data_IF_373931004983
#
_entry.id   IF_373931004983
#
_cell.length_a   1.000
_cell.length_b   1.000
_cell.length_c   1.000
_cell.angle_alpha   90.00
_cell.angle_beta   90.00
_cell.angle_gamma   90.00
#
_symmetry.space_group_name_H-M   'P 1'
#
loop_
_entity.id
_entity.type
_entity.pdbx_description
1 polymer ?
#
# COMPACT_ATOMS: atom_id res chain seq x y z
N UNK A 1 -11.67 -1.80 10.06
CA UNK A 1 -12.22 -0.75 9.35
C UNK A 1 -12.60 -1.27 7.80
N UNK A 2 -13.21 -1.03 6.57
CA UNK A 2 -13.17 -1.11 5.20
C UNK A 2 -11.99 -1.65 4.62
N UNK A 3 -10.93 -1.55 4.98
CA UNK A 3 -9.66 -1.79 4.46
C UNK A 3 -9.82 -3.51 4.44
N UNK A 4 -10.54 -3.91 5.32
CA UNK A 4 -10.56 -5.20 5.13
C UNK A 4 -9.27 -6.12 5.86
N UNK A 5 -9.74 -7.53 6.39
CA UNK A 5 -8.82 -8.70 7.38
C UNK A 5 -7.91 -9.36 6.75
N UNK A 6 -8.43 -9.67 5.28
CA UNK A 6 -7.50 -10.91 4.72
C UNK A 6 -5.62 -10.88 4.63
N UNK A 7 -5.55 -9.32 4.63
CA UNK A 7 -3.94 -9.59 4.59
C UNK A 7 -3.16 -9.80 5.84
N UNK A 8 -3.76 -9.48 7.04
CA UNK A 8 -3.38 -9.84 8.18
C UNK A 8 -3.70 -11.27 8.80
N UNK A 9 -4.84 -11.95 7.58
CA UNK A 9 -5.12 -13.69 7.71
C UNK A 9 -3.96 -14.48 6.75
N UNK A 10 -3.47 -13.76 5.59
CA UNK A 10 -2.50 -14.41 4.97
C UNK A 10 -0.90 -13.97 5.65
N UNK A 11 -0.84 -13.03 6.21
CA UNK A 11 0.57 -13.22 6.99
C UNK A 11 0.53 -13.92 8.18
N UNK A 12 -0.58 -14.01 8.79
CA UNK A 12 -0.86 -15.45 9.96
C UNK A 12 -0.33 -16.46 9.69
N UNK A 13 -0.89 -16.64 8.31
CA UNK A 13 -1.24 -17.79 7.39
C UNK A 13 1.10 -18.20 7.06
N UNK A 14 1.39 -17.22 6.65
CA UNK A 14 2.87 -17.31 6.25
C UNK A 14 3.75 -17.27 7.33
N UNK A 15 3.38 -16.44 8.61
CA UNK A 15 4.00 -16.43 9.85
C UNK A 15 4.17 -18.24 10.44
N UNK A 16 3.14 -18.98 10.71
CA UNK A 16 2.74 -20.18 10.74
C UNK A 16 3.91 -21.00 9.64
N UNK A 17 3.67 -20.62 8.38
CA UNK A 17 4.26 -21.76 7.37
C UNK A 17 6.09 -21.71 7.55
N UNK A 18 6.53 -20.00 8.08
CA UNK A 18 7.87 -19.68 8.31
C UNK A 18 8.20 -20.23 9.57
N UNK A 19 7.68 -20.38 10.91
CA UNK A 19 7.85 -20.66 12.21
C UNK A 19 8.26 -19.20 12.35
N UNK A 20 7.36 -18.32 12.21
CA UNK A 20 7.95 -16.49 12.88
C UNK A 20 6.63 -16.27 13.99
N UNK A 21 6.90 -15.85 14.92
CA UNK A 21 6.47 -15.84 15.95
C UNK A 21 5.57 -14.47 16.17
N UNK A 22 4.22 -14.48 15.52
CA UNK A 22 3.73 -13.36 15.94
C UNK A 22 3.34 -13.38 17.66
N UNK A 23 3.59 -12.28 18.52
CA UNK A 23 4.08 -11.80 19.78
C UNK A 23 2.44 -11.24 19.78
N UNK A 24 1.93 -10.76 19.19
CA UNK A 24 0.45 -10.31 19.45
C UNK A 24 -0.56 -9.53 18.34
N UNK A 25 -1.37 -9.83 18.50
CA UNK A 25 -2.12 -9.43 17.64
C UNK A 25 -3.74 -8.53 17.76
N UNK A 26 -3.82 -7.39 17.30
CA UNK A 26 -4.66 -6.64 18.22
C UNK A 26 -5.96 -6.29 17.45
N UNK A 27 -7.22 -5.78 17.83
CA UNK A 27 -7.95 -5.40 16.53
C UNK A 27 -8.82 -4.48 17.91
N UNK A 28 -9.06 -2.95 16.85
CA UNK A 28 -9.74 -1.95 17.46
C UNK A 28 -11.06 -1.37 16.65
N UNK A 29 -11.86 -0.82 17.04
CA UNK A 29 -13.29 -0.73 16.43
C UNK A 29 -12.86 0.87 15.69
N UNK A 30 -13.55 1.29 14.67
CA UNK A 30 -13.30 2.29 14.61
C UNK A 30 -15.11 2.63 14.36
N UNK A 31 -15.02 4.49 15.38
CA UNK A 31 -16.04 4.34 15.14
C UNK A 31 -16.70 5.50 14.66
N UNK A 32 -17.96 6.14 13.93
CA UNK A 32 -18.21 6.95 12.78
C UNK A 32 -17.50 8.35 13.38
N UNK A 33 -17.56 8.91 14.49
CA UNK A 33 -16.83 9.58 14.61
C UNK A 33 -15.14 9.62 14.81
N UNK A 34 -14.19 9.74 14.65
CA UNK A 34 -12.54 9.44 14.45
C UNK A 34 -12.48 10.13 15.82
N UNK A 35 -12.81 11.01 16.33
CA UNK A 35 -12.84 12.03 17.63
C UNK A 35 -12.99 11.53 18.95
N UNK A 36 -13.65 9.94 18.39
CA UNK A 36 -13.83 9.51 20.14
C UNK A 36 -12.85 8.05 19.76
N UNK A 37 -11.92 7.92 18.70
CA UNK A 37 -11.03 6.50 18.94
C UNK A 37 -10.13 6.68 19.49
N UNK A 38 -10.05 5.56 20.69
CA UNK A 38 -9.05 5.56 21.59
C UNK A 38 -8.38 3.87 21.71
N UNK A 39 -7.36 3.65 21.14
CA UNK A 39 -6.52 2.36 20.86
C UNK A 39 -5.64 2.45 22.00
N UNK A 40 -5.39 2.97 23.18
CA UNK A 40 -4.96 3.35 24.41
C UNK A 40 -4.77 1.41 24.74
N UNK A 41 -5.42 0.44 25.57
CA UNK A 41 -5.32 -0.37 25.59
C UNK A 41 -4.59 -1.41 24.55
N UNK A 42 -4.63 -1.55 23.41
CA UNK A 42 -4.92 -2.22 22.56
C UNK A 42 -2.88 -1.94 22.01
N UNK A 43 -2.77 -1.04 22.20
CA UNK A 43 -0.94 -0.03 22.04
C UNK A 43 -0.66 -0.83 23.09
N UNK A 44 -1.03 -0.69 24.69
CA UNK A 44 -0.85 -0.81 26.19
C UNK A 44 -0.07 -2.41 26.02
N UNK A 45 -1.38 -3.56 25.48
CA UNK A 45 -1.25 -4.50 24.95
C UNK A 45 0.23 -4.95 24.39
N UNK A 46 -0.01 -3.75 23.16
CA UNK A 46 1.72 -4.57 21.92
C UNK A 46 3.00 -3.84 23.20
N UNK A 47 2.60 -2.34 23.91
CA UNK A 47 3.86 -2.34 24.61
C UNK A 47 4.32 -3.55 25.39
N UNK A 48 3.57 -4.41 26.30
CA UNK A 48 4.10 -5.52 26.94
C UNK A 48 4.46 -6.29 26.59
N UNK A 49 4.39 -6.58 24.85
CA UNK A 49 4.59 -7.66 24.41
C UNK A 49 6.03 -7.81 23.85
N UNK A 50 6.69 -7.41 24.38
CA UNK A 50 7.97 -6.97 24.05
C UNK A 50 8.33 -6.90 22.51
N UNK A 51 7.32 -6.80 21.56
CA UNK A 51 7.14 -6.09 20.03
C UNK A 51 7.82 -5.32 19.57
N UNK A 52 8.91 -5.38 18.40
CA UNK A 52 9.55 -4.11 18.22
C UNK A 52 8.64 -3.81 16.37
N UNK A 53 8.95 -5.31 15.79
CA UNK A 53 8.19 -4.50 14.75
C UNK A 53 6.74 -4.66 14.87
N UNK A 54 6.06 -3.68 14.46
CA UNK A 54 4.41 -3.24 14.55
C UNK A 54 4.07 -3.09 12.87
N UNK A 55 3.13 -4.02 12.82
CA UNK A 55 2.48 -4.25 11.19
C UNK A 55 0.74 -3.48 11.30
N UNK A 56 0.74 -2.17 10.85
CA UNK A 56 -0.68 -1.59 10.84
C UNK A 56 -1.08 -1.72 9.65
N UNK A 57 -2.19 -2.25 9.79
CA UNK A 57 -3.39 -2.66 8.43
C UNK A 57 -4.67 -1.63 8.82
N UNK A 58 -4.91 -0.42 8.02
CA UNK A 58 -5.69 0.43 8.28
C UNK A 58 -5.93 1.22 7.04
N UNK A 59 -6.63 2.00 7.11
CA UNK A 59 -7.27 3.00 6.60
C UNK A 59 -5.93 4.27 7.42
N UNK A 60 -5.87 5.53 6.34
CA UNK A 60 -4.31 6.59 6.65
C UNK A 60 -5.19 7.10 7.67
N UNK A 61 -6.36 7.76 7.73
CA UNK A 61 -7.20 8.35 8.43
C UNK A 61 -7.17 7.87 9.81
N UNK A 62 -7.34 6.38 10.20
CA UNK A 62 -7.32 5.72 11.56
C UNK A 62 -5.75 5.62 11.60
N UNK A 63 -4.75 5.26 10.54
CA UNK A 63 -3.70 4.56 11.42
C UNK A 63 -2.97 6.44 11.45
N UNK A 64 -3.28 7.42 11.07
CA UNK A 64 -2.89 8.82 11.58
C UNK A 64 -3.12 8.94 13.27
N UNK A 65 -4.14 8.32 13.92
CA UNK A 65 -4.66 8.37 15.07
C UNK A 65 -3.65 7.46 15.92
N UNK A 66 -3.70 6.28 15.51
CA UNK A 66 -3.10 5.13 16.07
C UNK A 66 -1.76 5.41 16.32
N UNK A 67 -0.98 5.83 15.43
CA UNK A 67 0.53 6.46 15.09
C UNK A 67 0.72 8.00 16.03
N UNK A 68 -0.59 8.80 16.39
CA UNK A 68 -0.31 9.76 17.36
C UNK A 68 -0.20 9.08 19.23
N UNK A 69 -1.32 7.89 19.57
CA UNK A 69 -1.38 7.26 20.88
C UNK A 69 -0.04 6.66 20.50
N UNK A 70 0.63 5.90 19.74
CA UNK A 70 1.84 5.30 19.54
C UNK A 70 2.80 6.10 19.98
N UNK A 71 3.11 7.02 19.86
CA UNK A 71 3.99 8.45 20.24
C UNK A 71 3.92 8.64 21.69
N UNK A 72 2.46 9.13 22.19
CA UNK A 72 2.60 9.38 23.75
C UNK A 72 2.95 7.85 25.00
N UNK A 73 2.71 6.45 23.81
CA UNK A 73 3.32 5.75 24.68
C UNK A 73 4.98 5.30 24.23
N UNK A 74 5.36 6.01 23.83
CA UNK A 74 6.83 5.71 23.02
C UNK A 74 6.92 4.63 22.60
N UNK A 75 6.45 4.30 21.59
CA UNK A 75 6.17 3.04 20.55
C UNK A 75 6.85 3.78 19.53
N UNK A 76 7.01 4.47 19.23
CA UNK A 76 7.64 5.20 17.93
C UNK A 76 9.38 5.40 17.98
N UNK A 77 9.97 5.27 18.99
CA UNK A 77 11.05 5.90 20.01
C UNK A 77 12.11 4.55 19.02
N UNK A 78 13.74 5.27 19.20
CA UNK A 78 14.44 4.26 18.79
C UNK A 78 14.57 2.46 19.08
N UNK A 79 14.61 2.22 18.00
CA UNK A 79 14.34 0.31 18.35
C UNK A 79 12.61 -0.70 17.99
N UNK A 80 11.85 0.59 17.67
CA UNK A 80 10.88 0.20 17.09
C UNK A 80 10.35 0.24 15.54
N UNK A 81 9.84 -0.60 15.20
CA UNK A 81 9.90 -0.41 13.24
C UNK A 81 8.14 -0.53 12.99
N UNK A 82 7.33 0.64 12.15
CA UNK A 82 6.09 0.51 12.14
C UNK A 82 6.44 0.34 10.25
N UNK A 83 5.56 -0.72 9.73
CA UNK A 83 4.92 -1.06 8.55
C UNK A 83 3.95 -0.88 8.42
N UNK A 84 3.26 0.19 7.34
CA UNK A 84 1.78 0.10 6.66
C UNK A 84 1.64 -0.31 6.24
N UNK A 85 0.10 -0.63 5.10
CA UNK A 85 0.06 -0.87 3.89
C UNK A 85 -0.35 -0.08 3.03
N UNK A 86 -0.57 -0.22 1.75
CA UNK A 86 -0.96 0.76 0.55
C UNK A 86 -2.04 1.60 0.76
N UNK A 87 -3.07 1.45 1.91
CA UNK A 87 -3.85 2.48 2.26
C UNK A 87 -3.56 3.72 3.32
N UNK A 88 -2.30 3.57 3.22
CA UNK A 88 -1.59 4.36 4.39
C UNK A 88 -0.94 5.28 2.98
N UNK A 89 0.22 4.42 2.18
CA UNK A 89 1.19 5.28 1.52
C UNK A 89 0.04 5.96 0.61
N UNK A 90 -0.73 5.34 0.16
CA UNK A 90 -1.42 5.82 -1.37
C UNK A 90 -2.43 7.43 -0.97
N UNK A 91 -2.57 7.21 0.51
CA UNK A 91 -3.40 8.65 1.07
C UNK A 91 -2.24 9.17 2.22
N UNK A 92 -0.63 9.29 1.44
CA UNK A 92 -0.25 9.72 2.72
C UNK A 92 -0.30 11.66 2.71
N UNK A 93 -1.53 12.31 2.25
CA UNK A 93 -1.52 13.73 2.59
C UNK A 93 -2.47 13.47 3.69
N UNK A 94 -2.81 12.58 4.27
CA UNK A 94 -3.05 12.96 5.90
C UNK A 94 -1.86 12.76 6.79
N UNK A 95 -0.88 12.43 6.60
CA UNK A 95 0.51 12.74 6.91
C UNK A 95 1.61 14.26 6.81
N UNK A 96 0.78 15.08 5.95
CA UNK A 96 1.18 16.30 5.47
C UNK A 96 1.25 17.32 6.62
N UNK A 97 2.49 18.20 6.34
CA UNK A 97 3.34 19.58 7.42
C UNK A 97 1.77 19.93 8.63
N UNK A 98 0.63 19.87 8.38
CA UNK A 98 -0.54 21.10 8.85
C UNK A 98 -1.29 20.37 9.97
N UNK A 99 -1.16 18.69 9.95
CA UNK A 99 -1.36 17.52 11.01
C UNK A 99 -0.81 16.62 11.73
N UNK A 100 0.71 17.15 11.74
CA UNK A 100 1.23 16.11 12.85
C UNK A 100 3.11 16.84 13.00
N UNK A 101 3.61 15.92 14.53
CA UNK A 101 5.08 16.53 14.49
C UNK A 101 5.92 15.80 13.89
N UNK A 102 6.37 16.66 13.12
CA UNK A 102 7.17 16.01 11.57
C UNK A 102 8.73 15.05 12.40
N UNK A 103 8.66 14.77 13.36
CA UNK A 103 10.23 13.85 13.03
C UNK A 103 9.70 12.62 14.25
N UNK A 104 8.33 12.10 14.49
CA UNK A 104 7.93 11.00 15.06
C UNK A 104 7.89 9.37 14.29
N UNK A 105 7.15 10.17 12.72
CA UNK A 105 6.98 8.99 11.75
C UNK A 105 8.34 8.78 10.75
N UNK A 106 9.47 9.62 11.28
CA UNK A 106 10.63 9.16 10.34
C UNK A 106 11.03 7.62 10.56
N UNK A 107 11.05 6.86 9.47
CA UNK A 107 11.59 5.97 9.20
C UNK A 107 10.59 4.79 9.36
N UNK A 108 8.65 5.05 9.15
CA UNK A 108 8.12 4.24 9.09
C UNK A 108 8.13 3.35 7.90
N UNK A 109 8.09 2.46 7.63
CA UNK A 109 8.07 1.69 6.61
C UNK A 109 6.53 1.09 5.50
N UNK A 110 6.50 1.51 4.20
CA UNK A 110 5.29 0.86 3.68
C UNK A 110 5.51 0.80 2.31
N UNK A 111 4.18 -0.17 1.88
CA UNK A 111 4.44 -0.43 0.51
C UNK A 111 3.34 0.26 -0.30
N UNK A 112 3.42 0.38 -1.58
CA UNK A 112 3.05 0.49 -2.74
C UNK A 112 2.79 0.29 -3.73
N UNK A 113 1.26 -0.49 -4.84
CA UNK A 113 1.73 -0.88 -6.29
C UNK A 113 1.79 0.06 -6.94
N UNK A 114 3.66 -0.19 -7.54
CA UNK A 114 4.71 0.48 -8.37
C UNK A 114 3.96 0.70 -9.42
N UNK A 115 3.84 2.13 -9.90
CA UNK A 115 2.97 3.02 -10.65
C UNK A 115 3.78 4.23 -11.28
N UNK A 116 4.53 4.12 -12.61
CA UNK A 116 5.00 5.41 -13.16
C UNK A 116 5.70 4.23 -14.46
N UNK A 117 4.96 3.99 -15.08
CA UNK A 117 5.15 3.18 -16.34
C UNK A 117 5.95 4.26 -17.71
N UNK A 118 6.79 4.19 -17.35
CA UNK A 118 7.82 5.21 -18.16
C UNK A 118 8.22 4.35 -19.66
N UNK A 119 7.31 3.67 -20.14
CA UNK A 119 7.22 2.84 -21.35
C UNK A 119 6.62 3.76 -21.87
N UNK A 120 6.81 3.89 -23.43
CA UNK A 120 6.30 5.30 -23.98
C UNK A 120 5.52 6.38 -23.80
N UNK A 121 6.29 6.73 -22.61
CA UNK A 121 5.61 7.63 -21.93
C UNK A 121 4.62 7.99 -21.20
N UNK A 122 3.80 6.97 -21.21
CA UNK A 122 2.04 7.21 -20.37
C UNK A 122 2.34 7.56 -19.59
N UNK A 123 3.13 7.09 -18.50
CA UNK A 123 2.12 7.80 -17.14
C UNK A 123 2.58 9.72 -17.56
N UNK A 124 3.48 10.15 -18.12
CA UNK A 124 3.77 11.32 -18.10
C UNK A 124 2.63 12.16 -19.24
N UNK A 125 2.21 11.25 -20.33
CA UNK A 125 0.79 11.70 -20.58
C UNK A 125 -0.60 11.62 -19.76
N UNK A 126 -0.48 11.08 -18.98
CA UNK A 126 -1.77 10.53 -17.74
C UNK A 126 -1.43 11.61 -17.16
N UNK A 127 -0.17 12.45 -16.64
CA UNK A 127 -0.18 13.74 -15.21
C UNK A 127 -0.33 14.81 -16.53
N UNK A 128 0.15 14.83 -17.88
CA UNK A 128 -0.06 15.99 -18.59
C UNK A 128 -1.89 16.32 -18.72
N UNK A 129 -2.58 15.60 -18.77
CA UNK A 129 -3.99 15.14 -19.48
C UNK A 129 -4.82 15.57 -18.42
N UNK A 130 -4.44 14.92 -16.98
CA UNK A 130 -4.99 15.69 -15.75
C UNK A 130 -4.61 16.80 -15.22
N UNK A 131 -3.61 16.91 -15.33
CA UNK A 131 -3.38 18.76 -15.11
C UNK A 131 -3.66 19.98 -16.07
N UNK A 132 -3.87 19.53 -17.23
CA UNK A 132 -4.39 20.32 -17.88
C UNK A 132 -6.10 20.37 -17.77
N UNK A 133 -7.01 19.38 -17.25
CA UNK A 133 -8.26 19.25 -17.76
C UNK A 133 -8.24 19.57 -15.91
N UNK A 134 -7.98 19.48 -15.03
CA UNK A 134 -8.11 19.43 -13.62
C UNK A 134 -7.12 20.53 -12.65
N UNK A 135 -6.86 21.49 -13.38
CA UNK A 135 -6.02 22.73 -12.21
C UNK A 135 -7.02 23.72 -13.16
N UNK A 136 -7.07 24.36 -11.75
CA UNK A 136 -7.93 25.22 -12.19
C UNK A 136 -8.55 25.89 -10.42
N UNK A 137 -9.46 27.62 -10.36
CA UNK A 137 -10.01 27.62 -9.18
C UNK A 137 -10.58 26.81 -8.93
N UNK A 138 -10.68 25.82 -7.76
CA UNK A 138 -11.99 25.13 -7.51
C UNK A 138 -11.60 23.07 -7.86
N UNK A 139 -10.30 23.36 -8.41
CA UNK A 139 -10.12 22.00 -8.99
C UNK A 139 -9.69 21.05 -7.24
N UNK A 140 -9.36 20.09 -6.90
CA UNK A 140 -8.62 19.69 -5.63
C UNK A 140 -7.20 19.88 -5.70
N UNK A 141 -6.88 21.14 -5.37
CA UNK A 141 -5.88 21.95 -5.24
C UNK A 141 -4.54 21.05 -4.58
N UNK A 142 -4.97 20.47 -3.31
CA UNK A 142 -4.20 19.45 -2.79
C UNK A 142 -4.00 17.94 -3.05
N UNK A 143 -4.37 17.58 -4.04
CA UNK A 143 -4.31 16.10 -4.03
C UNK A 143 -3.10 16.03 -5.24
N UNK A 144 -1.82 15.16 -5.22
CA UNK A 144 -0.77 15.23 -5.27
C UNK A 144 -1.06 13.85 -6.06
N UNK A 145 -1.95 14.00 -7.21
CA UNK A 145 -1.64 12.72 -8.21
C UNK A 145 -0.27 12.26 -8.41
N UNK A 146 0.67 12.95 -8.57
CA UNK A 146 1.83 11.86 -8.80
C UNK A 146 2.34 10.98 -8.40
N UNK A 147 1.99 11.02 -7.01
CA UNK A 147 2.01 10.19 -5.21
C UNK A 147 1.07 8.89 -5.39
N UNK A 148 -0.20 9.19 -6.47
CA UNK A 148 -1.35 8.23 -6.00
C UNK A 148 -1.29 7.00 -7.67
N UNK A 149 -1.08 5.77 -6.85
CA UNK A 149 -1.03 4.85 -7.22
C UNK A 149 -2.63 4.05 -7.82
N UNK A 150 -3.51 4.41 -7.01
CA UNK A 150 -4.85 4.00 -7.42
C UNK A 150 -5.74 4.95 -8.50
N UNK A 151 -5.50 6.49 -8.83
CA UNK A 151 -6.04 6.96 -9.51
C UNK A 151 -5.43 6.89 -10.43
N UNK A 152 -4.35 6.29 -11.01
CA UNK A 152 -3.76 5.99 -12.69
C UNK A 152 -3.85 4.38 -12.55
N UNK A 153 -3.97 3.81 -11.67
CA UNK A 153 -4.78 2.03 -12.48
C UNK A 153 -6.16 2.64 -12.25
N UNK A 154 -7.08 3.41 -11.72
CA UNK A 154 -8.44 3.79 -12.59
C UNK A 154 -8.55 4.11 -13.54
N UNK A 155 -7.49 4.90 -14.27
CA UNK A 155 -7.87 5.37 -15.75
C UNK A 155 -7.03 4.28 -16.57
N UNK A 156 -6.14 3.51 -16.28
CA UNK A 156 -5.79 2.55 -17.14
C UNK A 156 -6.97 1.60 -16.96
N UNK A 157 -7.64 1.13 -16.14
CA UNK A 157 -8.98 0.45 -15.75
C UNK A 157 -10.53 0.76 -16.69
N UNK A 158 -10.20 2.11 -17.81
CA UNK A 158 -11.31 2.29 -17.89
C UNK A 158 -11.06 1.75 -19.68
N UNK A 159 -9.61 1.95 -20.41
CA UNK A 159 -9.13 1.56 -21.15
C UNK A 159 -8.50 -0.22 -21.43
N UNK A 160 -8.46 -0.58 -20.33
CA UNK A 160 -8.46 -2.25 -20.53
C UNK A 160 -10.21 -2.90 -20.83
N UNK A 161 -10.75 -1.81 -20.00
CA UNK A 161 -12.75 -2.16 -20.01
C UNK A 161 -12.86 -2.31 -21.70
N UNK A 162 -12.08 -0.82 -22.13
CA UNK A 162 -12.69 -0.52 -23.80
C UNK A 162 -12.12 -1.46 -24.30
N UNK A 163 -10.53 -1.82 -24.20
CA UNK A 163 -10.00 -3.09 -25.29
C UNK A 163 -10.54 -4.19 -25.15
N UNK A 164 -11.46 -5.14 -23.69
CA UNK A 164 -12.22 -6.38 -23.56
C UNK A 164 -13.41 -6.22 -24.60
N UNK A 165 -14.26 -4.56 -24.38
CA UNK A 165 -15.18 -4.47 -25.27
C UNK A 165 -15.25 -4.56 -26.41
N UNK A 166 -14.41 -3.95 -27.06
CA UNK A 166 -14.11 -3.38 -28.79
C UNK A 166 -14.14 -5.15 -28.84
N UNK A 167 -13.07 -6.15 -28.44
CA UNK A 167 -12.55 -7.42 -28.33
C UNK A 167 -13.76 -8.32 -28.35
N UNK A 168 -14.50 -8.26 -27.50
CA UNK A 168 -15.89 -8.54 -27.40
C UNK A 168 -17.38 -8.96 -28.60
N UNK A 169 -17.34 -6.96 -28.60
CA UNK A 169 -17.98 -6.65 -30.02
C UNK A 169 -17.46 -7.09 -31.37
N UNK A 170 -16.48 -7.12 -31.44
CA UNK A 170 -15.36 -7.65 -32.65
C UNK A 170 -16.26 -9.15 -33.29
N UNK A 171 -16.20 -9.63 -32.07
CA UNK A 171 -16.90 -11.21 -31.78
C UNK A 171 -17.95 -11.05 -32.19
N UNK A 172 -18.69 -10.36 -32.85
CA UNK A 172 -20.33 -10.11 -33.12
C UNK A 172 -21.38 -10.31 -32.02
N UNK A 173 -20.74 -10.24 -30.42
CA UNK A 173 -20.98 -10.68 -29.54
C UNK A 173 -22.45 -9.36 -29.19
N UNK A 174 -23.51 -9.39 -28.65
CA UNK A 174 -24.81 -8.40 -28.13
C UNK A 174 -24.46 -7.86 -26.63
N UNK A 175 -25.03 -6.43 -26.62
CA UNK A 175 -24.60 -6.18 -25.03
C UNK A 175 -26.49 -6.56 -24.86
N UNK A 176 -26.69 -7.24 -24.32
CA UNK A 176 -28.33 -7.75 -24.15
C UNK A 176 -28.65 -7.88 -22.75
N UNK A 177 -29.23 -6.53 -22.06
CA UNK A 177 -29.76 -6.43 -20.59
C UNK A 177 -30.23 -7.31 -20.56
N UNK A 178 -29.73 -7.74 -19.56
CA UNK A 178 -29.45 -8.67 -18.15
C UNK A 178 -31.12 -8.32 -17.76
N UNK A 179 -32.30 -9.26 -17.75
CA UNK A 179 -33.22 -9.38 -16.87
C UNK A 179 -33.12 -9.83 -15.42
N UNK A 180 -33.33 -8.86 -14.24
CA UNK A 180 -33.36 -9.19 -13.44
C UNK A 180 -33.54 -10.63 -12.80
N UNK A 181 -34.65 -11.54 -13.43
CA UNK A 181 -35.36 -13.13 -13.00
C UNK A 181 -34.25 -14.04 -13.51
N UNK A 182 -33.15 -13.55 -13.88
CA UNK A 182 -32.29 -14.54 -14.60
C UNK A 182 -31.41 -14.68 -13.58
N UNK A 183 -30.69 -16.08 -12.48
CA UNK A 183 -29.57 -15.81 -12.13
C UNK A 183 -28.29 -15.74 -12.92
N UNK A 184 -28.26 -15.60 -14.22
CA UNK A 184 -26.93 -15.71 -14.76
C UNK A 184 -26.76 -15.41 -15.93
N UNK A 185 -25.53 -14.28 -16.42
CA UNK A 185 -26.13 -13.74 -18.22
C UNK A 185 -24.63 -14.63 -18.58
N UNK A 186 -25.32 -15.18 -19.35
CA UNK A 186 -24.78 -15.81 -20.57
C UNK A 186 -23.47 -15.31 -21.40
N UNK A 187 -23.73 -13.90 -21.44
CA UNK A 187 -22.23 -13.07 -21.98
C UNK A 187 -21.74 -12.87 -21.09
N UNK A 188 -21.73 -12.77 -20.09
CA UNK A 188 -21.06 -12.62 -18.82
C UNK A 188 -19.65 -13.15 -18.51
N UNK A 189 -19.41 -14.54 -18.96
CA UNK A 189 -18.32 -15.19 -18.95
C UNK A 189 -17.57 -14.80 -20.03
N UNK A 190 -18.49 -14.63 -21.28
CA UNK A 190 -17.46 -14.13 -22.75
C UNK A 190 -16.95 -13.20 -22.43
N UNK A 191 -17.51 -11.99 -21.93
CA UNK A 191 -16.95 -10.37 -21.52
C UNK A 191 -15.78 -10.94 -20.66
N UNK A 192 -16.12 -11.54 -19.68
CA UNK A 192 -14.87 -11.85 -18.88
C UNK A 192 -13.74 -12.63 -19.18
N UNK A 193 -14.26 -13.54 -20.15
CA UNK A 193 -13.00 -14.12 -21.12
C UNK A 193 -12.76 -13.33 -21.74
N UNK A 194 -12.88 -12.25 -22.94
CA UNK A 194 -12.14 -11.08 -23.62
C UNK A 194 -11.38 -10.06 -21.99
N UNK A 195 -12.17 -9.95 -21.23
CA UNK A 195 -11.00 -8.96 -20.62
C UNK A 195 -10.15 -9.95 -20.07
N UNK A 196 -9.89 -11.15 -19.57
CA UNK A 196 -8.64 -12.10 -19.09
C UNK A 196 -7.68 -11.67 -20.01
N UNK A 197 -7.92 -11.76 -21.58
CA UNK A 197 -7.13 -11.66 -22.57
C UNK A 197 -6.33 -10.20 -22.98
N UNK A 198 -7.13 -9.28 -22.56
CA UNK A 198 -6.51 -8.32 -22.27
C UNK A 198 -4.81 -7.88 -21.90
N UNK A 199 -4.23 -7.46 -23.19
CA UNK A 199 -2.70 -7.01 -22.81
C UNK A 199 -2.74 -5.74 -23.00
N UNK A 200 -2.52 -4.79 -22.63
CA UNK A 200 -2.27 -3.03 -21.89
C UNK A 200 -0.95 -2.76 -21.33
N UNK A 201 -0.64 -2.02 -22.49
CA UNK A 201 0.64 -0.59 -21.51
C UNK A 201 -0.09 0.26 -20.85
N UNK A 202 -0.64 -0.10 -20.10
CA UNK A 202 -0.93 1.68 -19.01
C UNK A 202 0.01 2.55 -18.66
N UNK A 203 -0.42 3.56 -18.16
CA UNK A 203 0.20 4.34 -17.26
C UNK A 203 0.58 4.00 -16.13
N UNK A 204 -0.42 3.45 -15.48
CA UNK A 204 0.42 3.09 -14.34
C UNK A 204 1.54 1.86 -14.40
N UNK A 205 1.27 0.67 -15.21
CA UNK A 205 1.77 -0.39 -15.54
C UNK A 205 1.33 -1.31 -16.73
N UNK A 206 1.92 -2.25 -17.17
CA UNK A 206 1.07 -3.40 -17.97
C UNK A 206 0.27 -4.40 -17.19
N UNK A 207 -0.47 -4.47 -18.17
CA UNK A 207 -1.41 -5.27 -17.63
C UNK A 207 -1.72 -6.37 -18.24
N UNK A 208 -1.47 -7.77 -17.56
CA UNK A 208 -2.26 -8.96 -17.98
C UNK A 208 -2.93 -9.95 -17.31
N UNK A 209 -3.25 -10.74 -17.25
CA UNK A 209 -4.59 -10.99 -16.35
C UNK A 209 -4.31 -13.28 -16.36
N UNK A 210 -4.51 -13.59 -15.53
CA UNK A 210 -4.62 -14.88 -15.65
C UNK A 210 -5.93 -15.45 -15.08
N UNK A 211 -6.18 -16.79 -15.38
CA UNK A 211 -7.40 -17.09 -16.09
C UNK A 211 -8.79 -16.85 -15.26
N UNK A 212 -8.66 -16.49 -13.54
CA UNK A 212 -9.20 -16.14 -12.72
C UNK A 212 -9.15 -14.44 -12.63
N UNK A 213 -8.71 -13.67 -13.58
CA UNK A 213 -8.67 -12.35 -13.39
C UNK A 213 -7.75 -11.52 -12.70
N UNK A 214 -6.54 -12.61 -11.96
CA UNK A 214 -5.34 -11.81 -11.23
C UNK A 214 -4.64 -11.31 -12.54
N UNK A 215 -4.71 -10.15 -11.87
CA UNK A 215 -3.39 -9.08 -12.80
C UNK A 215 -1.95 -10.08 -12.71
N UNK A 216 -1.40 -10.47 -13.57
CA UNK A 216 -0.24 -10.65 -13.42
C UNK A 216 1.12 -9.26 -13.23
N UNK A 217 2.24 -9.87 -13.47
CA UNK A 217 3.42 -8.99 -13.50
C UNK A 217 3.08 -7.74 -12.39
N UNK A 218 2.85 -7.85 -11.44
CA UNK A 218 2.50 -6.91 -10.07
C UNK A 218 3.64 -6.43 -9.94
N UNK A 219 4.32 -5.14 -9.63
CA UNK A 219 5.52 -5.16 -8.43
C UNK A 219 4.72 -4.09 -7.56
N UNK A 220 5.69 -3.89 -6.52
CA UNK A 220 5.17 -3.20 -5.03
C UNK A 220 6.71 -2.42 -4.85
N UNK A 221 6.24 -1.25 -4.71
CA UNK A 221 7.53 -0.26 -4.11
C UNK A 221 7.30 -0.32 -2.99
N UNK A 222 8.79 -0.24 -2.35
CA UNK A 222 8.95 -0.27 -0.56
C UNK A 222 9.50 1.26 -0.59
N UNK A 223 8.16 1.70 0.29
CA UNK A 223 8.27 3.40 0.88
C UNK A 223 8.95 3.31 2.17
N UNK A 224 9.50 4.31 2.38
CA UNK A 224 10.05 4.92 3.69
C UNK A 224 9.65 6.17 4.07
N UNK A 225 8.85 6.73 5.28
CA UNK A 225 8.16 7.96 5.28
C UNK A 225 9.90 9.02 5.91
N UNK A 226 10.02 10.00 5.14
CA UNK A 226 11.51 10.59 5.33
C UNK A 226 10.98 12.03 5.83
N UNK A 227 12.10 12.79 6.85
CA UNK A 227 12.46 13.83 6.97
C UNK A 227 11.38 14.92 6.71
N UNK A 228 11.08 15.15 5.25
CA UNK A 228 10.28 15.78 4.61
C UNK A 228 8.80 15.61 4.74
N UNK A 229 8.30 15.03 5.29
CA UNK A 229 7.11 14.33 5.88
C UNK A 229 6.76 13.91 4.46
N UNK A 230 7.23 13.08 3.54
CA UNK A 230 6.46 12.16 2.30
C UNK A 230 7.21 10.96 2.39
N UNK A 231 6.21 10.10 2.02
CA UNK A 231 7.26 8.06 1.36
C UNK A 231 7.57 8.43 0.10
N UNK A 232 9.34 7.89 0.41
CA UNK A 232 9.77 8.29 -1.00
C UNK A 232 10.33 6.69 -1.18
N UNK A 233 10.27 6.23 -2.64
CA UNK A 233 10.86 4.53 -3.18
C UNK A 233 12.04 4.58 -2.30
N UNK A 234 12.53 3.76 -1.76
CA UNK A 234 13.91 2.89 -0.95
C UNK A 234 14.02 1.41 -1.33
N UNK A 235 13.01 0.76 -2.09
CA UNK A 235 13.43 -0.53 -2.86
C UNK A 235 11.90 -1.29 -3.65
N UNK A 236 11.84 -2.11 -4.09
CA UNK A 236 10.94 -3.21 -4.81
C UNK A 236 10.66 -4.43 -4.00
N UNK A 237 9.44 -4.89 -4.67
CA UNK A 237 9.39 -6.50 -4.30
C UNK A 237 9.07 -7.07 -5.89
N UNK A 238 8.96 -8.02 -6.59
CA UNK A 238 7.88 -8.29 -7.55
C UNK A 238 7.81 -10.01 -7.24
N UNK A 239 6.14 -10.31 -7.22
CA UNK A 239 6.09 -11.49 -7.04
C UNK A 239 6.80 -12.92 -7.79
N UNK A 240 7.40 -13.73 -7.15
CA UNK A 240 8.54 -14.77 -8.01
C UNK A 240 9.59 -14.41 -8.13
N UNK A 241 10.10 -13.30 -7.63
CA UNK A 241 11.55 -13.21 -7.26
C UNK A 241 11.76 -13.27 -5.48
N UNK A 242 12.67 -14.06 -5.22
CA UNK A 242 12.88 -14.82 -3.74
C UNK A 242 13.12 -13.34 -2.84
N UNK A 243 13.92 -12.17 -3.03
CA UNK A 243 14.53 -11.31 -2.53
C UNK A 243 13.44 -9.77 -2.61
N UNK A 244 13.78 -8.97 -1.71
CA UNK A 244 13.30 -7.52 -2.12
C UNK A 244 14.67 -7.07 -2.69
N UNK A 245 14.26 -5.76 -3.84
CA UNK A 245 15.48 -5.49 -4.19
C UNK A 245 15.82 -4.01 -3.93
N UNK A 246 17.00 -3.67 -3.34
CA UNK A 246 17.06 -2.07 -3.18
C UNK A 246 17.94 -1.64 -4.47
N UNK A 247 17.63 -0.81 -5.31
CA UNK A 247 18.49 -0.08 -6.07
C UNK A 247 19.38 0.66 -5.14
N UNK A 248 20.76 0.45 -5.44
CA UNK A 248 21.78 0.62 -5.02
C UNK A 248 21.95 2.24 -4.24
N UNK A 249 21.29 3.64 -4.79
CA UNK A 249 21.43 4.65 -4.59
C UNK A 249 20.12 4.83 -4.25
N UNK A 250 19.04 3.91 -3.42
CA UNK A 250 18.08 4.14 -2.77
C UNK A 250 17.97 3.85 -1.10
N UNK A 251 18.93 2.44 -1.30
CA UNK A 251 18.99 2.24 0.07
C UNK A 251 19.72 3.26 0.73
N UNK A 252 20.41 3.90 0.43
CA UNK A 252 20.74 4.86 1.45
C UNK A 252 19.74 5.94 1.96
N UNK A 253 18.61 5.74 1.55
CA UNK A 253 17.59 6.56 1.95
C UNK A 253 16.64 6.05 3.12
N UNK A 254 16.83 4.80 3.43
CA UNK A 254 16.29 3.96 4.01
C UNK A 254 16.63 5.03 5.79
N UNK A 255 15.93 5.36 6.15
CA UNK A 255 15.80 6.10 8.05
C UNK A 255 15.27 5.33 8.92
N UNK A 256 15.38 5.20 10.10
CA UNK A 256 14.69 4.48 10.80
C UNK A 256 13.95 4.75 11.96
N UNK A 257 12.89 4.50 12.65
CA UNK A 257 12.14 5.31 13.80
C UNK A 257 13.35 5.61 14.91
N UNK A 258 12.43 6.73 15.51
CA UNK A 258 13.22 7.12 16.69
C UNK A 258 14.82 7.85 16.14
N UNK A 259 15.11 8.22 15.00
CA UNK A 259 16.34 9.06 14.60
C UNK A 259 17.58 7.80 14.43
N UNK A 260 17.56 6.54 14.61
CA UNK A 260 18.56 5.10 14.75
C UNK A 260 19.37 5.67 13.48
N UNK A 261 20.84 6.10 13.16
CA UNK A 261 21.64 6.15 12.12
C UNK A 261 22.36 4.35 12.37
N UNK A 262 21.62 3.61 11.73
CA UNK A 262 22.53 2.09 11.23
C UNK A 262 24.17 2.08 11.26
N UNK A 263 24.52 3.30 10.61
CA UNK A 263 26.04 3.45 10.38
C UNK A 263 26.57 3.82 12.26
N UNK A 264 25.64 4.51 13.06
CA UNK A 264 26.13 4.78 14.08
C UNK A 264 26.58 3.68 14.75
N UNK A 265 27.51 3.11 15.02
CA UNK A 265 28.02 2.09 15.70
C UNK A 265 27.82 2.55 17.64
N UNK A 266 27.39 3.70 18.09
CA UNK A 266 27.40 4.05 19.32
C UNK A 266 25.76 3.81 19.99
N UNK A 267 24.83 3.70 19.10
CA UNK A 267 23.32 2.94 19.80
C UNK A 267 23.62 1.10 19.42
N UNK A 268 22.91 0.56 20.17
CA UNK A 268 23.31 -0.68 20.17
C UNK A 268 22.55 -1.12 18.71
N UNK A 269 22.99 -2.01 17.78
CA UNK A 269 22.35 -2.38 16.24
C UNK A 269 21.33 -2.83 16.44
N UNK A 270 19.97 -2.37 15.93
CA UNK A 270 19.17 -2.96 15.57
C UNK A 270 19.50 -4.41 15.09
N UNK A 271 19.20 -5.43 15.95
CA UNK A 271 19.59 -6.95 15.76
C UNK A 271 18.79 -7.63 15.40
N UNK A 272 18.46 -7.35 14.01
CA UNK A 272 18.06 -8.16 13.04
C UNK A 272 18.89 -9.10 12.91
N UNK A 273 18.22 -9.99 13.76
CA UNK A 273 19.10 -11.16 14.69
C UNK A 273 19.99 -12.41 13.70
N UNK A 274 20.58 -12.96 13.88
CA UNK A 274 21.20 -14.22 12.88
C UNK A 274 20.02 -15.12 12.92
N UNK A 275 19.82 -15.70 11.46
CA UNK A 275 19.43 -16.98 11.67
C UNK A 275 19.28 -17.90 13.00
N UNK A 276 18.06 -17.74 13.42
CA UNK A 276 18.01 -18.42 15.17
C UNK A 276 17.28 -16.82 15.75
N UNK A 277 17.51 -15.25 15.44
CA UNK A 277 16.82 -14.54 16.50
C UNK A 277 15.55 -14.27 15.98
N UNK A 278 14.51 -14.83 16.55
CA UNK A 278 12.57 -14.85 16.50
C UNK A 278 12.59 -12.75 16.20
N UNK A 279 12.35 -12.43 14.99
CA UNK A 279 11.62 -10.99 14.97
C UNK A 279 10.73 -11.05 15.59
N UNK A 280 10.46 -9.88 16.82
CA UNK A 280 9.50 -10.14 17.29
C UNK A 280 8.49 -8.61 17.05
N UNK A 281 7.44 -9.64 16.20
CA UNK A 281 6.00 -9.16 15.21
C UNK A 281 5.01 -8.57 16.29
N UNK A 282 4.17 -7.45 15.92
CA UNK A 282 2.91 -7.62 16.67
C UNK A 282 1.99 -6.57 15.08
N UNK A 283 1.14 -6.93 15.28
CA UNK A 283 -0.11 -7.12 14.01
C UNK A 283 -1.15 -6.40 14.80
#
# INVERSE_FOLDING_TARGET
DSYGINGMLKLQQIASDNNWKIHNTQHFTVPKDLAQMDVSEELNVIKKSEARIIILNCQAGVARIVLKFAEEKGLLDDGYMWIVTDAVVGNQEEFTEKKVSKMAWNGMLGTLPSFRNNVDNMYHHYVVQYERHFKGPGSLDNYDLKQNAFAAMVYDSVFIFAHALNDYLEQGLGLTEMKISKQYWDYGKKLFANLTKVDYNGASRRYTFNSTGESQNIKFSIMNFQEDSTFKEVGSYEPGFSQMRCEDQNCSRVQFMGGADPRNKRGAPLHLGTAGDVSRVAV
#
